data_IF_832007344636
#
_entry.id   IF_832007344636
#
_cell.length_a   1.000
_cell.length_b   1.000
_cell.length_c   1.000
_cell.angle_alpha   90.00
_cell.angle_beta   90.00
_cell.angle_gamma   90.00
#
_symmetry.space_group_name_H-M   'P 1'
#
loop_
_entity.id
_entity.type
_entity.pdbx_description
1 polymer ?
#
# COMPACT_ATOMS: atom_id res chain seq x y z
N UNK A 1 -2.18 6.68 -16.28
CA UNK A 1 -0.63 6.95 -15.63
C UNK A 1 -1.13 6.36 -13.94
N UNK A 2 -2.25 7.19 -13.12
CA UNK A 2 -2.63 6.63 -11.91
C UNK A 2 -3.14 5.49 -11.82
N UNK A 3 -3.93 4.73 -12.82
CA UNK A 3 -4.75 3.44 -12.60
C UNK A 3 -3.55 2.53 -12.49
N UNK A 4 -2.52 2.76 -13.30
CA UNK A 4 -1.48 1.68 -12.63
C UNK A 4 -0.65 1.59 -11.35
N UNK A 5 -0.73 2.57 -10.95
CA UNK A 5 -0.52 3.03 -9.76
C UNK A 5 -1.10 2.34 -8.37
N UNK A 6 -2.22 2.84 -8.59
CA UNK A 6 -3.31 1.92 -7.56
C UNK A 6 -3.38 0.31 -7.90
N UNK A 7 -3.64 -0.33 -9.03
CA UNK A 7 -3.02 -1.40 -9.14
C UNK A 7 -1.97 -2.52 -8.52
N UNK A 8 -0.63 -1.65 -8.98
CA UNK A 8 0.27 -1.95 -8.10
C UNK A 8 0.60 -2.08 -6.81
N UNK A 9 -0.03 -1.05 -5.93
CA UNK A 9 -0.15 -1.16 -4.44
C UNK A 9 -1.25 -2.04 -4.16
N UNK A 10 -2.28 -2.16 -5.30
CA UNK A 10 -3.61 -3.36 -4.51
C UNK A 10 -2.57 -4.66 -4.65
N UNK A 11 -2.22 -5.12 -5.51
CA UNK A 11 -1.65 -6.33 -6.08
C UNK A 11 -0.39 -6.48 -4.93
N UNK A 12 0.40 -5.27 -4.65
CA UNK A 12 1.69 -5.43 -3.48
C UNK A 12 0.84 -5.81 -2.40
N UNK A 13 0.01 -5.55 -2.00
CA UNK A 13 -1.17 -5.54 -0.25
C UNK A 13 -1.46 -7.00 -0.43
N UNK A 14 -2.30 -7.72 -1.79
CA UNK A 14 -2.83 -9.04 -1.72
C UNK A 14 -2.11 -9.68 -1.86
N UNK A 15 -0.38 -9.77 -2.36
CA UNK A 15 0.52 -10.62 -2.43
C UNK A 15 1.38 -10.65 -0.69
N UNK A 16 1.03 -9.68 -0.08
CA UNK A 16 1.44 -9.12 1.29
C UNK A 16 0.97 -9.29 2.60
N UNK A 17 -0.10 -10.55 1.92
CA UNK A 17 -1.67 -10.19 2.90
C UNK A 17 -1.80 -9.21 4.24
N UNK A 18 -1.62 -7.79 2.99
CA UNK A 18 -2.18 -6.66 4.00
C UNK A 18 -1.13 -6.18 5.15
N UNK A 19 0.36 -7.12 4.97
CA UNK A 19 0.81 -6.21 5.29
C UNK A 19 2.09 -5.10 4.74
N UNK A 20 1.91 -3.68 5.09
CA UNK A 20 2.24 -2.76 4.29
C UNK A 20 3.98 -2.21 4.21
N UNK A 21 5.10 -3.19 5.18
CA UNK A 21 6.04 -3.24 4.90
C UNK A 21 6.49 -4.13 3.75
N UNK A 22 5.91 -5.31 3.85
CA UNK A 22 6.12 -5.93 2.63
C UNK A 22 5.62 -5.60 1.33
N UNK A 23 4.60 -5.05 0.98
CA UNK A 23 4.10 -4.09 0.24
C UNK A 23 4.76 -2.75 -0.11
N UNK A 24 4.95 -2.14 0.73
CA UNK A 24 6.17 -0.87 0.49
C UNK A 24 7.38 -1.61 -0.31
N UNK A 25 7.95 -2.32 0.13
CA UNK A 25 9.39 -3.18 -0.13
C UNK A 25 9.41 -3.61 -1.42
N UNK A 26 7.85 -4.25 -1.63
CA UNK A 26 7.86 -4.79 -3.28
C UNK A 26 7.76 -3.44 -3.99
N UNK A 27 7.01 -2.49 -3.97
CA UNK A 27 7.09 -1.61 -4.45
C UNK A 27 7.97 -0.60 -4.88
N UNK A 28 9.29 -1.02 -4.05
CA UNK A 28 10.70 -0.22 -4.19
C UNK A 28 10.22 1.26 -3.45
N UNK A 29 9.12 1.47 -2.80
CA UNK A 29 8.74 2.99 -1.99
C UNK A 29 9.37 2.90 -0.15
N UNK A 30 9.35 3.92 -0.16
CA UNK A 30 9.46 4.16 1.63
C UNK A 30 8.30 3.36 1.79
N UNK A 31 7.81 3.32 3.49
CA UNK A 31 6.76 2.84 3.88
C UNK A 31 6.04 4.56 4.19
N UNK A 32 6.57 5.67 4.23
CA UNK A 32 6.12 6.72 4.27
C UNK A 32 5.85 7.36 3.01
N UNK A 33 6.13 7.19 1.78
CA UNK A 33 5.64 7.00 0.42
C UNK A 33 4.11 6.31 0.63
N UNK A 34 4.26 4.97 0.60
CA UNK A 34 3.17 4.14 0.88
C UNK A 34 1.79 4.74 1.53
N UNK A 35 2.51 5.06 2.82
CA UNK A 35 1.11 5.89 3.67
C UNK A 35 0.59 7.04 3.53
N UNK A 36 1.45 8.05 2.66
CA UNK A 36 0.27 9.29 1.97
C UNK A 36 -0.12 8.92 0.34
N UNK A 37 -0.01 7.37 -0.21
CA UNK A 37 -0.85 7.25 -1.16
C UNK A 37 -1.82 6.48 -0.86
N UNK A 38 -1.56 5.23 0.43
CA UNK A 38 -3.16 4.95 0.98
C UNK A 38 -3.95 5.92 1.19
N UNK A 39 -3.30 6.79 2.02
CA UNK A 39 -4.20 8.23 2.20
C UNK A 39 -4.98 8.51 1.62
N UNK A 40 -4.32 9.19 0.45
CA UNK A 40 -5.10 9.84 -0.81
C UNK A 40 -5.69 8.80 -1.60
N UNK A 41 -5.81 7.31 -1.28
CA UNK A 41 -6.69 6.89 -1.96
C UNK A 41 -7.93 6.13 -0.92
N UNK A 42 -8.05 6.75 0.10
CA UNK A 42 -8.80 6.49 0.88
C UNK A 42 -8.84 4.88 1.97
N UNK A 43 -7.31 4.77 1.41
CA UNK A 43 -7.36 3.00 2.38
C UNK A 43 -6.47 3.28 3.31
N UNK A 44 -7.84 3.64 4.66
CA UNK A 44 -7.30 3.74 5.69
C UNK A 44 -7.05 2.27 6.19
N UNK A 45 -6.28 1.46 6.50
CA UNK A 45 -5.94 0.21 6.72
C UNK A 45 -5.37 0.89 8.46
N UNK A 46 -6.32 0.36 9.16
CA UNK A 46 -5.86 1.00 10.53
C UNK A 46 -5.46 -0.09 11.29
N UNK A 47 -4.39 0.63 11.99
CA UNK A 47 -3.33 0.11 12.76
C UNK A 47 -3.90 -0.90 14.11
N UNK A 48 -4.78 -1.01 14.40
CA UNK A 48 -5.42 -1.30 15.62
C UNK A 48 -6.50 -2.86 15.88
N UNK A 49 -6.96 -2.98 14.26
CA UNK A 49 -7.91 -4.05 13.97
C UNK A 49 -7.48 -5.71 13.66
N UNK A 50 -6.41 -5.85 13.98
CA UNK A 50 -5.67 -7.17 13.66
C UNK A 50 -4.93 -7.82 15.12
#
# INVERSE_FOLDING_TARGET
MEQHECEAIASALASADGNKAAAASALGISRSTLYRKLEAYGLQLDRRAW
#
